data_IF_452703815309
#
_entry.id   IF_452703815309
#
_cell.length_a   1.000
_cell.length_b   1.000
_cell.length_c   1.000
_cell.angle_alpha   90.00
_cell.angle_beta   90.00
_cell.angle_gamma   90.00
#
_symmetry.space_group_name_H-M   'P 1'
#
loop_
_entity.id
_entity.type
_entity.pdbx_description
1 polymer ?
#
# COMPACT_ATOMS: atom_id res chain seq x y z
N UNK A 1 8.96 12.83 21.99
CA UNK A 1 8.88 13.89 20.93
C UNK A 1 8.29 13.11 20.09
N UNK A 2 7.02 12.93 19.06
CA UNK A 2 6.70 12.38 17.80
C UNK A 2 7.66 12.43 16.90
N UNK A 3 8.55 11.54 16.63
CA UNK A 3 9.13 12.41 15.47
C UNK A 3 8.66 12.50 14.32
N UNK A 4 9.08 13.75 13.67
CA UNK A 4 8.80 14.44 12.36
C UNK A 4 8.67 13.13 11.29
N UNK A 5 7.03 13.15 10.58
CA UNK A 5 7.11 12.16 9.56
C UNK A 5 7.82 12.36 8.36
N UNK A 6 8.17 11.09 8.43
CA UNK A 6 9.54 10.67 7.32
C UNK A 6 8.23 10.14 6.25
N UNK A 7 8.40 11.18 4.89
CA UNK A 7 7.87 10.96 4.13
C UNK A 7 7.47 9.45 3.35
N UNK A 8 6.46 9.37 3.38
CA UNK A 8 6.34 7.47 3.12
C UNK A 8 6.61 7.57 1.28
N UNK A 9 7.48 6.91 0.88
CA UNK A 9 7.96 7.25 -0.72
C UNK A 9 6.15 6.33 -1.31
N UNK A 10 5.49 5.63 -0.44
CA UNK A 10 4.25 5.40 -1.05
C UNK A 10 3.24 5.64 -0.18
N UNK A 11 1.94 6.25 -0.95
CA UNK A 11 0.67 6.52 -0.49
C UNK A 11 0.29 5.05 0.04
N UNK A 12 0.14 4.06 -0.58
CA UNK A 12 -0.34 2.67 -0.42
C UNK A 12 0.59 1.56 -0.54
N UNK A 13 0.55 0.48 -0.04
CA UNK A 13 1.04 -0.70 -0.61
C UNK A 13 -0.23 -1.75 -0.97
N UNK A 14 -0.30 -2.34 -2.40
CA UNK A 14 -1.21 -3.99 -2.54
C UNK A 14 -1.06 -4.75 -1.98
N UNK A 15 -1.17 -5.27 -0.78
CA UNK A 15 -0.64 -7.03 -0.99
C UNK A 15 -1.82 -7.67 -0.80
N UNK A 16 -1.53 -8.97 -1.76
CA UNK A 16 -2.52 -9.99 -2.67
C UNK A 16 -1.64 -11.31 -3.14
N UNK A 17 -2.47 -12.18 -3.30
CA UNK A 17 -1.96 -13.64 -3.89
C UNK A 17 -1.70 -13.06 -5.20
N UNK A 18 -0.80 -13.42 -5.51
CA UNK A 18 0.01 -13.81 -7.27
C UNK A 18 -1.23 -14.22 -8.24
N UNK A 19 -2.01 -15.49 -7.51
CA UNK A 19 -3.30 -15.79 -8.58
C UNK A 19 -3.86 -14.83 -8.38
N UNK A 20 -4.36 -13.56 -8.05
CA UNK A 20 -5.09 -12.24 -7.84
C UNK A 20 -4.47 -11.39 -8.98
N UNK A 21 -3.63 -11.13 -9.63
CA UNK A 21 -2.70 -10.35 -10.05
C UNK A 21 -3.37 -9.28 -10.45
N UNK A 22 -4.25 -10.13 -11.53
CA UNK A 22 -5.08 -9.06 -12.48
C UNK A 22 -5.80 -7.73 -12.04
N UNK A 23 -6.40 -8.68 -10.78
CA UNK A 23 -7.40 -7.74 -10.01
C UNK A 23 -7.01 -6.42 -8.69
N UNK A 24 -5.33 -6.68 -8.56
CA UNK A 24 -5.07 -6.10 -8.07
C UNK A 24 -3.76 -4.77 -9.59
N UNK A 25 -4.08 -5.66 -10.04
CA UNK A 25 -3.33 -4.33 -11.44
C UNK A 25 -4.69 -3.41 -11.49
N UNK A 26 -5.89 -3.87 -11.93
CA UNK A 26 -6.97 -3.23 -12.06
C UNK A 26 -7.12 -1.96 -10.87
N UNK A 27 -7.07 -3.27 -9.88
CA UNK A 27 -7.23 -1.80 -8.46
C UNK A 27 -6.25 -0.84 -8.31
N UNK A 28 -4.99 -1.37 -8.41
CA UNK A 28 -3.68 0.16 -8.59
C UNK A 28 -4.10 1.20 -9.42
N UNK A 29 -4.60 1.18 -10.75
CA UNK A 29 -4.69 1.83 -11.39
C UNK A 29 -6.31 2.95 -11.61
N UNK A 30 -7.24 1.92 -10.79
CA UNK A 30 -8.31 2.74 -10.30
C UNK A 30 -7.98 3.96 -9.73
N UNK A 31 -7.28 2.97 -8.28
CA UNK A 31 -6.84 4.46 -7.15
C UNK A 31 -5.42 5.38 -7.72
N UNK A 32 -4.68 5.10 -8.59
CA UNK A 32 -3.81 6.38 -8.89
C UNK A 32 -4.77 7.11 -9.81
N UNK A 33 -5.62 6.87 -10.87
CA UNK A 33 -6.19 7.54 -11.60
C UNK A 33 -7.50 7.91 -11.09
N UNK A 34 -8.19 7.93 -10.05
CA UNK A 34 -9.04 8.21 -9.36
C UNK A 34 -9.12 9.58 -9.04
N UNK A 35 -10.03 10.67 -9.42
CA UNK A 35 -10.10 12.35 -9.09
C UNK A 35 -11.00 12.46 -7.63
N UNK A 36 -10.32 12.51 -6.84
CA UNK A 36 -11.06 12.99 -5.80
C UNK A 36 -12.10 14.42 -5.98
N UNK A 37 -13.24 13.90 -5.70
CA UNK A 37 -14.07 15.24 -6.07
C UNK A 37 -13.83 16.49 -4.76
N UNK A 38 -13.49 17.66 -5.24
CA UNK A 38 -12.88 19.13 -4.60
C UNK A 38 -13.35 19.09 -3.13
N UNK A 39 -14.40 18.57 -2.64
CA UNK A 39 -15.30 19.03 -1.55
C UNK A 39 -14.48 18.42 -0.17
N UNK A 40 -14.12 16.90 -0.99
CA UNK A 40 -13.79 15.68 -0.37
C UNK A 40 -12.53 16.02 0.10
N UNK A 41 -11.47 16.76 -1.36
CA UNK A 41 -9.79 17.01 -1.45
C UNK A 41 -9.80 18.01 -0.31
N UNK A 42 -11.03 18.93 -0.36
CA UNK A 42 -10.46 20.12 0.42
C UNK A 42 -10.40 19.98 1.82
N UNK A 43 -11.85 19.23 2.12
CA UNK A 43 -11.50 18.55 3.28
C UNK A 43 -10.55 17.81 4.41
N UNK A 44 -9.99 17.31 3.57
CA UNK A 44 -8.84 16.14 3.51
C UNK A 44 -7.42 17.05 3.84
N UNK A 45 -7.32 17.81 2.67
CA UNK A 45 -6.04 18.62 2.65
C UNK A 45 -5.80 19.69 4.30
N UNK A 46 -7.32 20.31 4.49
CA UNK A 46 -7.47 20.57 6.02
C UNK A 46 -7.01 19.76 7.21
N UNK A 47 -7.72 18.68 7.24
CA UNK A 47 -7.25 17.77 8.08
C UNK A 47 -5.83 16.94 7.91
N UNK A 48 -5.06 17.52 7.04
CA UNK A 48 -3.70 17.44 6.96
C UNK A 48 -2.93 18.25 6.77
N UNK A 49 -3.33 19.52 7.03
CA UNK A 49 -2.21 20.84 7.05
C UNK A 49 -2.33 21.43 5.78
N UNK A 50 -2.87 21.12 4.74
CA UNK A 50 -2.65 21.67 3.57
C UNK A 50 -1.50 20.71 2.99
N UNK A 51 -1.04 19.40 3.56
CA UNK A 51 -0.40 18.35 2.76
C UNK A 51 -0.70 17.44 2.05
N UNK A 52 -2.42 17.27 1.51
CA UNK A 52 -2.78 15.88 1.34
C UNK A 52 -2.46 16.10 -0.06
N UNK A 53 -2.23 15.07 -0.83
CA UNK A 53 -1.93 14.79 -2.24
C UNK A 53 -3.10 15.12 -2.69
N UNK A 54 -3.09 15.61 -4.17
CA UNK A 54 -4.18 15.66 -5.19
C UNK A 54 -4.57 14.60 -6.15
N UNK A 55 -3.27 13.48 -5.86
CA UNK A 55 -3.38 12.03 -6.24
C UNK A 55 -3.33 10.94 -5.38
N UNK A 56 -3.89 9.72 -5.12
CA UNK A 56 -3.54 9.10 -4.49
C UNK A 56 -2.51 8.18 -4.98
N UNK A 57 -1.53 8.37 -5.26
CA UNK A 57 0.08 8.06 -5.78
C UNK A 57 1.64 8.72 -5.25
N UNK A 58 2.51 7.84 -5.24
CA UNK A 58 2.65 6.28 -5.90
C UNK A 58 1.56 5.28 -5.38
N UNK A 59 1.50 4.35 -5.76
CA UNK A 59 0.95 2.95 -4.69
C UNK A 59 1.84 1.64 -5.30
N UNK A 60 2.64 1.22 -4.02
CA UNK A 60 3.24 0.21 -4.39
C UNK A 60 2.38 -1.33 -4.43
N UNK A 61 2.98 -2.04 -5.24
CA UNK A 61 1.85 -2.97 -5.51
C UNK A 61 3.41 -4.21 -5.68
N UNK A 62 3.25 -5.25 -5.12
CA UNK A 62 3.94 -6.68 -4.86
C UNK A 62 4.05 -7.01 -6.23
N UNK A 63 4.79 -7.89 -6.52
CA UNK A 63 5.20 -9.20 -7.57
C UNK A 63 5.43 -10.33 -7.33
N UNK A 64 4.26 -10.90 -6.86
CA UNK A 64 4.60 -12.27 -5.50
C UNK A 64 5.02 -12.99 -6.41
N UNK A 65 5.85 -13.32 -7.42
CA UNK A 65 6.57 -14.59 -8.15
C UNK A 65 7.75 -14.56 -8.05
N UNK A 66 8.76 -14.09 -7.16
CA UNK A 66 10.24 -14.33 -6.96
C UNK A 66 10.55 -15.44 -5.99
N UNK A 67 11.41 -16.64 -7.03
CA UNK A 67 11.52 -17.27 -6.06
C UNK A 67 12.88 -17.28 -6.08
N UNK A 68 13.36 -16.98 -4.90
CA UNK A 68 15.03 -17.60 -4.31
C UNK A 68 15.93 -15.92 -4.31
N UNK A 69 16.71 -15.79 -3.12
CA UNK A 69 17.40 -14.57 -2.65
C UNK A 69 16.97 -13.31 -2.26
N UNK A 70 17.85 -12.31 -1.97
CA UNK A 70 17.13 -11.91 -0.12
C UNK A 70 16.16 -10.41 -0.53
N UNK A 71 15.34 -10.89 -0.99
CA UNK A 71 14.63 -10.18 -1.45
C UNK A 71 13.09 -9.64 0.08
N UNK A 72 13.36 -10.32 1.03
CA UNK A 72 12.42 -10.25 2.07
C UNK A 72 12.86 -9.11 3.05
N UNK A 73 13.86 -8.61 2.80
CA UNK A 73 14.17 -7.19 2.72
C UNK A 73 14.12 -6.03 2.64
N UNK A 74 13.62 -6.04 1.33
CA UNK A 74 13.40 -5.47 -0.12
C UNK A 74 11.95 -4.76 0.34
N UNK A 75 10.85 -6.14 0.52
CA UNK A 75 9.72 -6.24 0.72
C UNK A 75 9.21 -5.30 1.88
N UNK A 76 9.78 -5.72 2.68
CA UNK A 76 9.78 -5.37 3.94
C UNK A 76 9.71 -3.59 4.15
N UNK A 77 10.74 -3.32 3.59
CA UNK A 77 11.46 -1.75 3.15
C UNK A 77 10.18 -0.52 2.44
N UNK A 78 9.77 -1.99 1.22
CA UNK A 78 8.64 -1.22 0.48
C UNK A 78 7.42 -1.01 1.26
N UNK A 79 7.20 -1.73 2.13
CA UNK A 79 5.92 -1.65 3.49
C UNK A 79 6.45 -0.62 4.52
N UNK A 80 7.32 -0.54 4.84
CA UNK A 80 8.04 0.64 5.79
C UNK A 80 7.61 2.02 5.36
N UNK A 81 8.21 1.89 3.75
CA UNK A 81 7.83 3.46 3.30
C UNK A 81 6.58 3.22 2.70
N UNK A 82 5.72 2.65 2.65
CA UNK A 82 4.50 2.51 2.47
C UNK A 82 3.28 3.08 3.70
N UNK A 83 2.66 4.24 3.32
CA UNK A 83 1.87 5.30 4.32
C UNK A 83 0.55 3.86 4.93
N UNK A 84 -0.28 3.11 4.02
CA UNK A 84 -1.58 2.44 4.02
C UNK A 84 -0.87 1.10 3.72
N UNK A 85 -1.55 -0.18 4.03
CA UNK A 85 -1.39 -1.67 3.54
C UNK A 85 -3.32 -1.40 3.06
N UNK A 86 -3.58 -1.62 1.82
CA UNK A 86 -4.51 -2.42 0.96
C UNK A 86 -4.41 -4.10 0.50
N UNK A 87 -5.28 -4.69 1.70
CA UNK A 87 -5.45 -5.99 1.34
C UNK A 87 -6.43 -6.57 0.50
N UNK A 88 -6.19 -7.23 -0.63
CA UNK A 88 -6.75 -7.97 -1.57
C UNK A 88 -7.36 -9.43 -0.48
N UNK A 89 -8.79 -8.91 0.02
CA UNK A 89 -9.05 -10.04 0.27
C UNK A 89 -9.91 -11.39 -0.51
N UNK A 90 -9.18 -12.46 -0.95
CA UNK A 90 -9.60 -13.36 -1.70
C UNK A 90 -9.38 -14.66 -0.87
N UNK A 91 -10.11 -15.70 -0.88
CA UNK A 91 -9.51 -16.95 -1.01
C UNK A 91 -8.31 -17.80 -0.98
N UNK A 92 -7.88 -17.02 -2.15
CA UNK A 92 -6.31 -17.48 -2.17
C UNK A 92 -4.95 -16.37 -1.17
N UNK A 93 -5.72 -15.13 -1.16
CA UNK A 93 -4.72 -14.62 -0.47
C UNK A 93 -4.88 -14.67 1.07
N UNK A 94 -6.26 -15.15 1.35
CA UNK A 94 -6.50 -15.77 3.09
C UNK A 94 -5.60 -17.17 3.10
N UNK A 95 -4.95 -18.52 2.10
CA UNK A 95 -4.51 -19.25 2.04
C UNK A 95 -3.04 -18.87 2.02
N UNK A 96 -2.53 -17.58 2.04
CA UNK A 96 -1.38 -17.10 1.52
C UNK A 96 0.09 -16.84 2.46
N UNK A 97 0.66 -17.61 2.64
CA UNK A 97 1.50 -17.14 3.91
C UNK A 97 2.83 -16.39 3.81
N UNK A 98 2.71 -15.63 2.24
CA UNK A 98 3.30 -14.33 2.52
C UNK A 98 2.34 -13.17 2.49
N UNK A 99 1.03 -12.96 2.29
CA UNK A 99 0.15 -12.37 2.40
C UNK A 99 -0.12 -11.90 4.00
N UNK A 100 -0.01 -13.15 4.53
CA UNK A 100 -0.63 -13.30 6.16
C UNK A 100 1.00 -12.41 6.52
N UNK A 101 2.39 -12.70 6.21
CA UNK A 101 3.53 -12.04 6.73
C UNK A 101 3.37 -10.65 6.46
N UNK A 102 3.55 -10.18 5.45
CA UNK A 102 3.02 -8.69 5.81
C UNK A 102 1.96 -8.39 6.21
N UNK A 103 0.84 -8.61 6.09
CA UNK A 103 -0.04 -8.35 7.46
C UNK A 103 0.22 -7.96 8.73
N UNK A 104 0.73 -9.17 9.14
CA UNK A 104 1.43 -9.18 10.34
C UNK A 104 2.08 -8.09 10.80
N UNK A 105 3.43 -8.06 9.69
CA UNK A 105 4.36 -6.73 9.78
C UNK A 105 3.79 -5.82 9.98
N UNK A 106 3.39 -5.23 9.11
CA UNK A 106 2.29 -4.31 9.05
C UNK A 106 1.75 -3.52 10.85
N UNK A 107 0.83 -4.23 11.39
CA UNK A 107 0.50 -4.71 12.26
C UNK A 107 1.55 -4.33 13.53
N UNK A 108 2.62 -4.91 13.60
CA UNK A 108 3.30 -5.08 14.07
C UNK A 108 4.37 -3.44 13.89
N UNK A 109 4.21 -2.45 12.79
CA UNK A 109 4.78 -1.51 12.95
C UNK A 109 3.94 -0.07 13.96
N UNK A 110 2.77 -0.69 13.92
CA UNK A 110 2.34 0.49 14.79
C UNK A 110 0.96 1.12 14.30
#
# INVERSE_FOLDING_TARGET
>A
MKTTKEAYRYFAFISYSSNDEKYAKVLQKKIETYRLPTVIHKELNERWEGNFPKRLKPIFRDRTDLPAAPLGTSLLRELEDSRYLIVVCSPRSAQSEWVNREVENFILMG
#
